data_IF_279156838143
#
_entry.id   IF_279156838143
#
_cell.length_a   1.000
_cell.length_b   1.000
_cell.length_c   1.000
_cell.angle_alpha   90.00
_cell.angle_beta   90.00
_cell.angle_gamma   90.00
#
_symmetry.space_group_name_H-M   'P 1'
#
loop_
_entity.id
_entity.type
_entity.pdbx_description
1 polymer ?
#
# COMPACT_ATOMS: atom_id res chain seq x y z
N UNK A 1 3.06 -52.59 1.16
CA UNK A 1 3.18 -50.94 1.43
C UNK A 1 4.05 -51.03 2.90
N UNK A 2 5.24 -50.59 2.60
CA UNK A 2 5.99 -50.43 4.02
C UNK A 2 5.38 -49.03 4.60
N UNK A 3 5.40 -49.50 5.83
CA UNK A 3 4.31 -48.11 6.61
C UNK A 3 6.10 -47.15 6.97
N UNK A 4 5.54 -45.75 6.85
CA UNK A 4 6.73 -44.81 7.71
C UNK A 4 6.73 -45.15 9.27
N UNK A 5 8.71 -45.01 9.61
CA UNK A 5 8.72 -45.12 10.86
C UNK A 5 8.31 -43.87 12.15
N UNK A 6 6.66 -43.20 11.95
CA UNK A 6 6.05 -42.44 12.48
C UNK A 6 4.90 -42.85 12.57
N UNK A 7 4.39 -44.07 12.69
CA UNK A 7 2.93 -44.35 12.90
C UNK A 7 3.17 -45.63 13.64
N UNK A 8 2.91 -46.18 15.15
CA UNK A 8 2.50 -47.42 15.94
C UNK A 8 1.20 -47.51 15.38
N UNK A 9 0.88 -48.99 15.22
CA UNK A 9 -0.16 -49.61 15.04
C UNK A 9 -0.56 -50.21 16.59
N UNK A 10 -1.14 -49.75 17.04
CA UNK A 10 -1.80 -50.24 18.41
C UNK A 10 -2.89 -51.22 18.30
N UNK A 11 -2.99 -52.41 17.63
CA UNK A 11 -3.86 -53.33 17.75
C UNK A 11 -4.87 -53.57 19.11
N UNK A 12 -5.95 -53.15 19.60
CA UNK A 12 -6.90 -53.84 20.19
C UNK A 12 -7.86 -54.27 19.53
N UNK A 13 -7.70 -55.38 20.79
CA UNK A 13 -9.04 -56.39 19.63
C UNK A 13 -10.02 -56.75 19.15
N UNK A 14 -10.60 -55.95 18.54
CA UNK A 14 -11.72 -55.25 17.84
C UNK A 14 -11.38 -54.37 16.64
N UNK A 15 -11.02 -55.17 15.09
CA UNK A 15 -11.28 -54.55 14.09
C UNK A 15 -11.13 -53.50 13.26
N UNK A 16 -10.49 -52.33 13.97
CA UNK A 16 -10.48 -51.25 13.39
C UNK A 16 -9.10 -50.62 13.44
N UNK A 17 -8.50 -50.56 12.21
CA UNK A 17 -7.38 -49.79 12.67
C UNK A 17 -7.34 -48.05 12.82
N UNK A 18 -6.77 -47.54 14.00
CA UNK A 18 -6.75 -46.51 13.95
C UNK A 18 -5.61 -45.92 14.14
N UNK A 19 -5.11 -45.14 13.37
CA UNK A 19 -3.89 -43.80 13.76
C UNK A 19 -3.66 -43.21 14.37
N UNK A 20 -3.06 -43.27 15.64
CA UNK A 20 -2.95 -41.89 16.51
C UNK A 20 -1.94 -40.79 16.27
N UNK A 21 -1.88 -39.86 15.92
CA UNK A 21 -1.00 -38.86 15.57
C UNK A 21 0.00 -39.04 17.03
N UNK A 22 1.29 -38.61 16.95
CA UNK A 22 2.20 -38.43 18.06
C UNK A 22 2.11 -36.84 18.46
N UNK A 23 2.17 -36.54 19.69
CA UNK A 23 2.48 -35.33 19.78
C UNK A 23 3.77 -34.50 19.49
N UNK A 24 4.04 -33.41 18.74
CA UNK A 24 5.40 -32.90 18.50
C UNK A 24 6.43 -32.74 19.89
N UNK A 25 6.09 -32.63 20.81
CA UNK A 25 7.06 -33.23 22.07
C UNK A 25 8.06 -34.30 21.80
N UNK A 26 6.58 -35.76 21.59
CA UNK A 26 7.42 -36.79 21.95
C UNK A 26 8.64 -37.22 20.65
N UNK A 27 8.01 -36.49 19.37
CA UNK A 27 9.45 -36.56 18.43
C UNK A 27 10.63 -36.16 18.71
N UNK A 28 10.48 -35.01 19.52
CA UNK A 28 11.28 -34.38 20.32
C UNK A 28 12.52 -34.87 20.82
N UNK A 29 11.69 -35.71 22.44
CA UNK A 29 12.56 -36.06 23.09
C UNK A 29 13.04 -37.64 22.57
N UNK A 30 13.16 -38.48 21.54
CA UNK A 30 13.64 -39.36 20.97
C UNK A 30 14.29 -38.67 19.75
N UNK A 31 14.73 -38.25 19.60
CA UNK A 31 15.78 -37.58 18.69
C UNK A 31 16.72 -36.05 18.50
N UNK A 32 17.23 -36.12 20.32
CA UNK A 32 18.14 -35.44 20.91
C UNK A 32 19.34 -35.44 20.79
N UNK A 33 19.86 -36.01 20.06
CA UNK A 33 21.12 -36.90 19.39
C UNK A 33 21.81 -36.79 17.77
N UNK A 34 21.10 -35.63 16.93
CA UNK A 34 21.62 -35.33 15.89
C UNK A 34 21.91 -34.09 15.25
N UNK A 35 22.77 -33.92 14.76
CA UNK A 35 23.61 -32.57 14.22
C UNK A 35 22.29 -32.01 12.95
N UNK A 36 21.91 -32.96 12.64
CA UNK A 36 20.77 -33.16 10.75
C UNK A 36 19.41 -33.29 10.84
N UNK A 37 19.60 -32.53 12.59
CA UNK A 37 17.55 -32.20 12.38
C UNK A 37 17.06 -31.71 11.67
N UNK A 38 17.17 -30.10 11.13
CA UNK A 38 16.71 -29.97 9.70
C UNK A 38 16.57 -30.84 8.86
N UNK A 39 17.54 -31.10 7.69
CA UNK A 39 17.01 -31.89 6.81
C UNK A 39 16.37 -33.66 6.68
N UNK A 40 15.69 -34.00 8.19
CA UNK A 40 14.98 -35.08 8.45
C UNK A 40 13.76 -34.68 8.53
N UNK A 41 13.71 -33.65 9.39
CA UNK A 41 12.19 -32.99 9.38
C UNK A 41 11.52 -32.87 8.16
N UNK A 42 12.42 -31.92 6.91
CA UNK A 42 12.01 -31.80 6.00
C UNK A 42 11.53 -33.03 5.20
N UNK A 43 11.92 -34.14 5.15
CA UNK A 43 11.82 -35.13 4.74
C UNK A 43 10.13 -35.63 4.90
N UNK A 44 10.09 -35.48 5.97
CA UNK A 44 8.50 -35.96 6.38
C UNK A 44 7.04 -34.90 6.49
N UNK A 45 7.49 -33.69 5.96
CA UNK A 45 5.96 -32.97 5.57
C UNK A 45 6.25 -32.95 4.37
N UNK A 46 4.77 -33.47 3.76
CA UNK A 46 4.44 -33.22 2.45
C UNK A 46 4.76 -31.57 1.90
N UNK A 47 5.42 -31.35 0.55
CA UNK A 47 5.63 -30.48 0.42
C UNK A 47 4.61 -28.94 0.44
N UNK A 48 3.68 -29.46 0.34
CA UNK A 48 2.52 -28.55 0.54
C UNK A 48 2.43 -27.90 2.11
N UNK A 49 2.94 -28.92 2.68
CA UNK A 49 2.52 -28.26 4.41
C UNK A 49 3.92 -27.22 4.89
N UNK A 50 4.70 -27.83 3.57
CA UNK A 50 6.13 -26.74 3.93
C UNK A 50 6.06 -25.47 3.19
N UNK A 51 5.24 -25.10 1.86
CA UNK A 51 4.66 -24.30 1.64
C UNK A 51 3.58 -22.59 2.35
N UNK A 52 2.37 -24.23 3.01
CA UNK A 52 1.84 -23.20 3.98
C UNK A 52 2.30 -23.10 4.74
N UNK A 53 3.68 -23.53 6.00
CA UNK A 53 4.26 -22.96 6.44
C UNK A 53 5.36 -21.48 6.27
N UNK A 54 5.87 -22.03 5.49
CA UNK A 54 6.54 -20.50 4.37
C UNK A 54 5.53 -19.62 4.34
N UNK A 55 4.82 -19.51 3.69
CA UNK A 55 3.77 -18.27 3.22
C UNK A 55 3.52 -17.54 4.24
N UNK A 56 3.17 -18.27 5.89
CA UNK A 56 2.52 -17.70 6.99
C UNK A 56 3.63 -16.78 7.43
N UNK A 57 5.38 -16.88 7.59
CA UNK A 57 6.16 -16.39 7.49
C UNK A 57 6.48 -15.04 7.36
N UNK A 58 7.06 -14.23 8.27
CA UNK A 58 7.24 -12.50 7.82
C UNK A 58 8.83 -12.80 6.69
N UNK A 59 8.35 -11.69 6.15
CA UNK A 59 9.24 -11.59 4.44
C UNK A 59 10.80 -11.46 5.08
N UNK A 60 10.98 -11.00 6.07
CA UNK A 60 12.47 -10.87 6.37
C UNK A 60 13.09 -12.29 6.71
N UNK A 61 12.42 -13.11 7.64
CA UNK A 61 12.68 -14.64 7.91
C UNK A 61 12.74 -15.27 6.86
N UNK A 62 11.95 -15.36 5.87
CA UNK A 62 11.91 -15.93 4.15
C UNK A 62 13.05 -15.30 3.28
N UNK A 63 13.57 -14.35 3.82
CA UNK A 63 14.85 -14.04 2.96
C UNK A 63 15.81 -14.31 3.49
N UNK A 64 16.49 -15.04 4.56
CA UNK A 64 17.13 -15.12 5.27
C UNK A 64 17.11 -17.15 5.14
N UNK A 65 15.64 -17.00 4.82
CA UNK A 65 15.40 -18.78 4.94
C UNK A 65 15.72 -19.39 3.40
N UNK A 66 15.86 -18.67 2.44
CA UNK A 66 16.62 -18.56 1.02
C UNK A 66 17.75 -19.45 1.37
N UNK A 67 18.60 -19.32 2.14
CA UNK A 67 19.95 -20.06 2.20
C UNK A 67 20.02 -21.48 3.22
N UNK A 68 18.74 -21.95 3.53
CA UNK A 68 18.88 -23.20 4.18
C UNK A 68 18.87 -24.27 3.09
N UNK A 69 17.98 -24.36 2.14
CA UNK A 69 18.14 -25.72 0.95
C UNK A 69 18.14 -25.19 -0.53
N UNK A 70 18.13 -25.60 -1.50
CA UNK A 70 17.62 -24.85 -2.96
C UNK A 70 16.10 -24.90 -3.36
N UNK A 71 15.76 -25.78 -2.39
CA UNK A 71 14.32 -26.10 -2.23
C UNK A 71 13.37 -24.90 -2.38
N UNK A 72 14.02 -24.58 -0.60
CA UNK A 72 13.54 -23.14 -0.28
C UNK A 72 13.98 -22.21 -0.79
N UNK A 73 15.03 -22.22 -1.37
CA UNK A 73 15.11 -21.04 -2.25
C UNK A 73 14.31 -20.67 -3.63
N UNK A 74 14.17 -21.84 -4.14
CA UNK A 74 13.27 -21.71 -5.21
C UNK A 74 11.96 -21.66 -5.11
N UNK A 75 11.64 -21.85 -4.05
CA UNK A 75 9.85 -21.76 -3.48
C UNK A 75 9.71 -20.00 -3.39
N UNK A 76 10.57 -19.93 -2.57
CA UNK A 76 10.90 -18.27 -1.95
C UNK A 76 10.77 -17.26 -2.67
N UNK A 77 11.53 -17.77 -4.36
CA UNK A 77 11.41 -16.91 -5.15
C UNK A 77 10.55 -17.26 -6.59
N UNK A 78 9.81 -17.72 -5.79
CA UNK A 78 8.46 -17.65 -6.95
C UNK A 78 7.39 -16.76 -6.76
N UNK A 79 7.44 -15.97 -7.96
CA UNK A 79 6.77 -15.25 -8.05
C UNK A 79 5.08 -15.08 -7.32
N UNK A 80 5.00 -16.77 -7.70
CA UNK A 80 3.55 -16.91 -6.98
C UNK A 80 3.45 -17.74 -5.33
N UNK A 81 4.30 -17.75 -4.91
CA UNK A 81 4.55 -17.71 -3.36
C UNK A 81 4.56 -16.26 -3.02
N UNK A 82 5.58 -15.29 -3.80
CA UNK A 82 5.38 -13.86 -3.61
C UNK A 82 3.78 -13.34 -3.22
N UNK A 83 3.11 -13.54 -4.11
CA UNK A 83 1.73 -13.59 -4.26
C UNK A 83 1.20 -14.29 -3.15
N UNK A 84 0.48 -15.48 -2.80
CA UNK A 84 0.49 -15.79 -2.26
C UNK A 84 1.04 -15.75 -0.15
N UNK A 85 1.90 -15.04 -0.15
CA UNK A 85 2.80 -14.29 0.73
C UNK A 85 1.78 -13.02 1.05
N UNK A 86 2.11 -12.26 0.24
CA UNK A 86 1.26 -10.75 0.27
C UNK A 86 -0.25 -10.83 0.79
N UNK A 87 -0.88 -11.95 0.11
CA UNK A 87 -2.50 -12.13 0.52
C UNK A 87 -2.76 -12.46 2.30
N UNK A 88 -1.47 -13.75 2.62
CA UNK A 88 -1.75 -13.95 3.58
C UNK A 88 -1.84 -12.59 4.67
N UNK A 89 -0.63 -11.69 4.03
CA UNK A 89 -0.26 -10.51 5.24
C UNK A 89 -0.90 -9.44 4.91
N UNK A 90 -2.32 -9.42 4.32
CA UNK A 90 -2.76 -8.55 4.09
C UNK A 90 -3.39 -6.92 5.38
N UNK A 91 -3.49 -7.26 6.50
CA UNK A 91 -3.39 -6.11 6.98
C UNK A 91 -2.30 -4.75 6.79
N UNK A 92 -2.41 -3.75 7.00
CA UNK A 92 -1.60 -2.32 6.90
C UNK A 92 -0.50 -3.24 8.34
N UNK A 93 0.49 -2.97 7.22
CA UNK A 93 1.61 -3.33 8.41
C UNK A 93 2.24 -2.00 8.84
N UNK A 94 2.70 -0.75 8.18
CA UNK A 94 3.22 0.00 8.47
C UNK A 94 3.42 1.22 7.58
N UNK A 95 4.18 2.17 8.21
CA UNK A 95 4.22 3.52 7.23
C UNK A 95 5.87 3.38 6.84
N UNK A 96 5.83 3.85 5.31
CA UNK A 96 7.61 4.02 4.81
C UNK A 96 7.28 5.53 4.38
N UNK A 97 8.46 6.06 4.73
CA UNK A 97 8.81 7.48 4.52
C UNK A 97 10.39 7.31 3.94
N UNK A 98 10.39 8.50 3.42
CA UNK A 98 12.10 9.02 2.79
C UNK A 98 12.70 9.92 4.05
N UNK A 99 13.65 9.42 4.10
CA UNK A 99 14.54 9.88 5.53
C UNK A 99 15.90 10.97 4.94
N UNK A 100 15.46 12.39 5.85
CA UNK A 100 16.39 13.15 5.27
C UNK A 100 17.73 12.60 4.75
N UNK A 101 18.58 11.59 4.70
CA UNK A 101 19.70 10.93 4.44
C UNK A 101 19.39 10.42 2.85
N UNK A 102 20.24 10.93 2.30
CA UNK A 102 19.83 10.00 1.05
C UNK A 102 19.90 8.83 0.69
N UNK A 103 18.50 7.89 -0.22
CA UNK A 103 18.99 6.57 -0.19
C UNK A 103 18.62 5.98 0.93
N UNK A 104 17.39 6.49 1.91
CA UNK A 104 17.57 5.80 3.15
C UNK A 104 15.88 5.95 3.37
N UNK A 105 14.93 5.06 3.42
CA UNK A 105 13.53 5.00 3.51
C UNK A 105 13.43 3.91 5.36
N UNK A 106 12.70 5.11 6.17
CA UNK A 106 12.71 4.65 6.96
C UNK A 106 11.21 3.72 7.71
N UNK A 107 11.30 2.46 7.93
CA UNK A 107 9.42 2.15 8.14
C UNK A 107 9.78 2.09 9.92
N UNK A 108 8.08 2.29 9.98
CA UNK A 108 7.63 2.50 11.05
C UNK A 108 6.17 1.38 11.04
N UNK A 109 5.98 0.97 12.35
CA UNK A 109 5.25 -0.62 12.52
C UNK A 109 4.26 0.58 13.26
N UNK A 110 3.00 0.09 12.47
CA UNK A 110 1.98 0.94 12.91
C UNK A 110 1.15 -0.29 14.60
N UNK A 111 1.20 -1.89 13.97
CA UNK A 111 0.66 -2.14 15.20
C UNK A 111 1.39 -1.67 16.31
N UNK A 112 2.56 -1.81 16.23
CA UNK A 112 3.97 -1.01 17.96
C UNK A 112 3.08 0.24 18.09
N UNK A 113 2.42 1.06 17.64
CA UNK A 113 2.03 2.35 17.80
C UNK A 113 3.14 2.73 17.16
N UNK A 114 3.22 2.66 15.82
CA UNK A 114 4.66 3.76 14.78
C UNK A 114 5.77 3.67 15.09
N UNK A 115 6.40 2.30 15.76
CA UNK A 115 7.69 2.40 16.23
C UNK A 115 8.63 2.16 15.13
N UNK A 116 9.93 2.93 15.21
CA UNK A 116 10.44 3.16 13.76
C UNK A 116 11.26 1.38 14.24
N UNK A 117 10.93 0.67 12.73
CA UNK A 117 11.93 -0.94 13.17
C UNK A 117 12.74 -1.34 12.57
N UNK A 118 13.02 -0.62 11.18
CA UNK A 118 14.14 -0.41 10.37
C UNK A 118 14.44 0.39 9.39
N UNK A 119 15.32 0.80 8.63
CA UNK A 119 16.25 1.21 7.63
C UNK A 119 16.20 0.62 6.71
N UNK A 120 15.78 0.87 5.12
CA UNK A 120 15.98 0.42 4.25
C UNK A 120 17.33 1.35 3.45
N UNK A 121 18.15 0.80 3.19
CA UNK A 121 19.06 1.50 2.25
C UNK A 121 18.68 1.00 0.72
N UNK A 122 18.89 1.64 -0.40
CA UNK A 122 18.56 1.69 -1.55
C UNK A 122 19.97 1.74 -2.48
N UNK A 123 19.50 1.85 -3.79
CA UNK A 123 20.43 1.58 -4.87
C UNK A 123 21.23 3.21 -4.67
N UNK A 124 22.53 3.10 -4.87
CA UNK A 124 23.06 5.11 -5.30
C UNK A 124 22.33 5.15 -6.26
N UNK A 125 21.81 4.54 -7.27
CA UNK A 125 21.41 5.40 -8.86
C UNK A 125 19.46 5.60 -7.86
N UNK A 126 19.32 5.56 -6.66
CA UNK A 126 18.17 5.85 -6.29
C UNK A 126 18.33 6.98 -5.18
N UNK A 127 19.41 7.35 -4.89
CA UNK A 127 19.46 8.56 -3.74
C UNK A 127 19.08 9.35 -4.18
N UNK A 128 18.54 10.23 -5.60
CA UNK A 128 18.21 11.33 -5.99
C UNK A 128 16.96 11.14 -6.14
N UNK A 129 16.02 9.88 -5.97
CA UNK A 129 14.63 10.17 -6.35
C UNK A 129 13.73 10.48 -4.63
N UNK A 130 12.84 10.62 -4.21
CA UNK A 130 11.62 10.83 -4.03
C UNK A 130 10.70 10.26 -4.09
N UNK A 131 10.08 9.31 -3.08
CA UNK A 131 8.82 8.53 -2.70
C UNK A 131 7.89 9.14 -2.97
N UNK A 132 7.18 8.68 -4.10
CA UNK A 132 5.80 8.83 -4.74
C UNK A 132 4.71 8.17 -3.92
N UNK A 133 4.36 6.89 -4.04
CA UNK A 133 3.43 6.07 -3.94
C UNK A 133 4.10 4.79 -3.39
N UNK A 134 3.18 3.74 -2.52
CA UNK A 134 3.33 2.28 -2.60
C UNK A 134 2.72 1.37 -3.01
N UNK A 135 2.63 0.59 -3.67
CA UNK A 135 1.43 -1.07 -3.56
C UNK A 135 2.18 -2.22 -3.49
N UNK A 136 1.41 -2.99 -2.46
CA UNK A 136 2.23 -3.79 -2.68
C UNK A 136 3.21 -4.85 -1.76
N UNK A 137 4.09 -3.80 -1.35
CA UNK A 137 5.07 -3.65 -1.17
C UNK A 137 6.59 -3.07 -1.89
N UNK A 138 5.87 -2.79 -3.07
CA UNK A 138 6.82 -1.62 -4.27
C UNK A 138 6.89 -0.39 -4.00
N UNK A 139 7.77 0.34 -4.14
CA UNK A 139 8.05 2.14 -4.11
C UNK A 139 7.90 2.12 -5.37
N UNK A 140 7.12 3.14 -5.44
CA UNK A 140 7.15 4.15 -7.13
C UNK A 140 8.50 5.52 -6.62
N UNK A 141 8.91 5.60 -6.63
CA UNK A 141 10.37 6.74 -6.79
C UNK A 141 10.39 7.17 -8.11
N UNK A 142 10.69 8.69 -7.93
CA UNK A 142 11.11 10.02 -8.80
C UNK A 142 12.22 10.44 -9.11
N UNK A 143 12.76 10.80 -9.70
CA UNK A 143 14.11 11.64 -9.47
C UNK A 143 14.25 12.82 -9.57
N UNK A 144 13.03 13.97 -9.90
CA UNK A 144 12.52 15.15 -9.40
C UNK A 144 11.54 15.36 -9.29
N UNK A 145 10.87 16.35 -9.07
CA UNK A 145 9.15 16.56 -9.48
C UNK A 145 8.56 16.94 -10.74
N UNK A 146 9.62 17.52 -11.30
CA UNK A 146 9.28 17.84 -12.68
C UNK A 146 10.08 16.98 -13.71
N UNK A 147 10.64 15.96 -13.55
CA UNK A 147 11.55 15.25 -13.89
C UNK A 147 10.53 13.83 -14.16
N UNK A 148 9.99 13.12 -15.44
CA UNK A 148 9.26 12.16 -16.02
C UNK A 148 10.13 11.00 -15.93
N UNK A 149 10.85 11.06 -14.73
CA UNK A 149 12.08 9.94 -14.77
C UNK A 149 11.20 9.12 -13.78
N UNK A 150 10.40 7.52 -13.50
CA UNK A 150 10.66 6.86 -12.39
C UNK A 150 11.34 5.47 -12.83
N UNK A 151 11.57 5.57 -11.28
CA UNK A 151 11.77 3.61 -10.77
C UNK A 151 11.19 3.17 -9.97
N UNK A 152 10.83 2.02 -10.07
CA UNK A 152 9.70 1.00 -9.31
C UNK A 152 11.04 0.26 -8.44
N UNK A 153 10.55 0.40 -7.46
CA UNK A 153 11.75 -0.92 -6.47
C UNK A 153 11.05 -1.40 -4.96
N UNK A 154 11.46 -2.32 -4.98
CA UNK A 154 11.50 -3.17 -3.68
C UNK A 154 12.41 -3.33 -2.64
N UNK A 155 12.47 -2.43 -2.03
CA UNK A 155 13.80 -2.04 -0.91
C UNK A 155 14.03 -3.07 -0.17
N UNK A 156 12.94 -4.41 0.08
CA UNK A 156 12.72 -5.76 0.96
C UNK A 156 14.17 -6.41 0.40
N UNK A 157 13.78 -7.07 -0.62
CA UNK A 157 14.71 -7.74 -1.31
C UNK A 157 15.43 -7.39 -2.15
N UNK A 158 15.94 -6.09 -2.60
CA UNK A 158 17.14 -5.08 -3.26
C UNK A 158 17.19 -5.06 -4.44
N UNK A 159 15.70 -5.21 -5.12
CA UNK A 159 15.44 -5.22 -6.37
C UNK A 159 14.66 -3.68 -7.12
N UNK A 160 15.25 -3.08 -8.35
CA UNK A 160 14.56 -2.20 -8.85
C UNK A 160 14.66 -2.24 -10.18
N UNK A 161 13.99 -1.60 -10.54
CA UNK A 161 13.38 -1.08 -12.59
C UNK A 161 13.70 0.21 -12.68
N UNK A 162 14.20 0.88 -13.51
CA UNK A 162 13.99 2.03 -14.16
C UNK A 162 13.11 1.99 -15.20
N UNK A 163 12.41 2.97 -15.39
CA UNK A 163 11.04 3.25 -16.20
C UNK A 163 11.78 3.75 -17.50
N UNK A 164 10.87 3.82 -18.67
CA UNK A 164 11.42 4.47 -19.89
C UNK A 164 10.65 5.68 -19.47
N UNK A 165 12.00 6.85 -19.80
CA UNK A 165 11.42 8.39 -19.44
C UNK A 165 9.95 8.78 -20.26
N UNK A 166 9.24 9.43 -19.23
CA UNK A 166 8.04 9.47 -19.98
C UNK A 166 8.10 11.14 -20.73
N UNK A 167 8.17 11.51 -21.83
CA UNK A 167 8.34 12.52 -22.79
C UNK A 167 7.02 13.29 -22.89
N UNK A 168 6.10 14.10 -21.89
CA UNK A 168 4.93 15.38 -22.82
C UNK A 168 5.67 15.66 -23.72
N UNK A 169 4.65 16.01 -24.56
CA UNK A 169 4.24 16.78 -25.32
C UNK A 169 4.58 18.59 -24.95
N UNK A 170 4.36 18.68 -24.52
CA UNK A 170 3.75 19.83 -24.04
C UNK A 170 4.64 20.03 -22.19
N UNK A 171 5.25 21.34 -21.59
CA UNK A 171 5.08 21.26 -20.34
C UNK A 171 4.32 20.87 -19.48
N UNK A 172 4.93 20.68 -17.72
CA UNK A 172 4.05 19.46 -17.16
C UNK A 172 3.90 20.70 -16.29
N UNK A 173 2.52 21.66 -15.65
CA UNK A 173 2.19 22.46 -14.98
C UNK A 173 2.07 21.78 -13.46
N UNK A 174 1.35 20.29 -13.56
CA UNK A 174 0.81 19.70 -12.40
C UNK A 174 0.44 18.48 -12.49
N UNK A 175 0.95 17.54 -11.88
CA UNK A 175 0.88 16.49 -11.64
C UNK A 175 0.65 15.30 -10.62
N UNK A 176 0.33 14.19 -10.57
CA UNK A 176 -0.06 13.19 -9.61
C UNK A 176 0.54 11.84 -10.21
N UNK A 177 0.93 10.56 -9.25
CA UNK A 177 1.66 9.65 -9.70
C UNK A 177 1.42 8.48 -8.94
N UNK A 178 1.10 7.42 -9.29
CA UNK A 178 0.55 6.33 -8.77
C UNK A 178 0.71 5.43 -9.11
N UNK A 179 1.11 3.87 -8.36
CA UNK A 179 1.76 2.88 -8.99
C UNK A 179 0.40 2.07 -8.21
N UNK A 180 -0.14 1.09 -9.47
CA UNK A 180 -1.39 0.41 -9.24
C UNK A 180 -1.32 -0.83 -9.73
N UNK A 181 -2.18 -1.91 -9.04
CA UNK A 181 -2.48 -3.46 -9.26
C UNK A 181 -3.30 -3.77 -9.71
N UNK A 182 -3.41 -3.88 -11.14
CA UNK A 182 -4.43 -4.41 -12.31
C UNK A 182 -5.03 -6.17 -11.66
N UNK A 183 -6.07 -6.19 -11.40
CA UNK A 183 -6.01 -7.70 -11.11
C UNK A 183 -6.59 -8.38 -12.18
N UNK A 184 -6.94 -7.82 -13.20
CA UNK A 184 -7.60 -8.58 -14.29
C UNK A 184 -6.63 -9.47 -15.25
N UNK A 185 -5.21 -8.43 -15.19
CA UNK A 185 -4.42 -9.07 -15.82
C UNK A 185 -3.39 -9.59 -14.92
N UNK A 186 -3.23 -9.53 -13.96
CA UNK A 186 -2.10 -9.43 -12.97
C UNK A 186 -1.07 -8.90 -12.72
N UNK A 187 -0.78 -7.64 -14.16
CA UNK A 187 0.20 -6.57 -13.43
C UNK A 187 -0.08 -5.48 -12.66
N UNK A 188 1.18 -4.57 -12.42
CA UNK A 188 1.09 -3.32 -12.27
C UNK A 188 1.37 -2.65 -13.03
N UNK A 189 0.08 -1.27 -13.10
CA UNK A 189 0.42 -0.38 -14.05
C UNK A 189 1.23 1.08 -12.77
N UNK A 190 1.64 1.83 -13.51
CA UNK A 190 2.41 3.19 -13.22
C UNK A 190 1.35 4.21 -13.82
N UNK A 191 0.44 4.79 -12.78
CA UNK A 191 -0.09 5.97 -14.22
C UNK A 191 0.31 7.41 -13.09
N UNK A 192 0.47 8.43 -14.60
CA UNK A 192 0.80 9.31 -14.43
C UNK A 192 -0.52 10.88 -14.72
N UNK A 193 -0.65 11.66 -14.00
CA UNK A 193 -1.56 12.62 -14.79
C UNK A 193 -1.08 13.93 -15.00
N UNK A 194 -1.14 14.40 -15.99
CA UNK A 194 -0.86 15.70 -16.16
C UNK A 194 -1.40 16.93 -16.95
N UNK A 195 -1.07 18.19 -16.65
CA UNK A 195 -2.12 19.23 -17.33
C UNK A 195 -1.75 19.51 -18.68
N UNK A 196 -1.76 18.99 -19.89
CA UNK A 196 -1.97 19.64 -21.10
C UNK A 196 -2.67 21.21 -20.89
N UNK A 197 -1.97 22.25 -21.87
CA UNK A 197 -2.41 23.61 -22.58
C UNK A 197 -4.26 23.29 -22.58
N UNK A 198 -5.02 22.26 -22.82
CA UNK A 198 -6.21 22.72 -22.78
C UNK A 198 -6.98 21.87 -21.60
N UNK A 199 -6.76 20.64 -21.37
CA UNK A 199 -7.15 19.28 -20.51
C UNK A 199 -6.36 18.73 -19.33
N UNK A 200 -6.61 18.05 -18.43
CA UNK A 200 -6.07 16.48 -18.17
C UNK A 200 -5.87 15.63 -19.11
N UNK A 201 -5.02 14.99 -18.62
CA UNK A 201 -4.28 13.62 -19.65
C UNK A 201 -3.61 12.86 -18.25
N UNK A 202 -3.74 11.32 -19.03
CA UNK A 202 -3.63 10.52 -17.76
C UNK A 202 -2.16 9.48 -18.92
N UNK A 203 -1.11 9.46 -18.38
CA UNK A 203 0.03 8.47 -18.90
C UNK A 203 -0.25 7.28 -18.28
N UNK A 204 -0.16 6.10 -18.83
CA UNK A 204 0.02 4.87 -18.79
C UNK A 204 1.39 4.04 -19.12
N UNK A 205 1.63 3.41 -17.79
CA UNK A 205 2.68 2.46 -18.18
C UNK A 205 2.61 0.87 -17.67
N UNK A 206 2.17 -0.04 -18.30
CA UNK A 206 2.15 -1.46 -17.52
C UNK A 206 3.51 -2.02 -17.43
N UNK A 207 3.85 -2.38 -16.25
CA UNK A 207 4.98 -3.35 -16.01
C UNK A 207 5.18 -4.57 -16.69
N UNK A 208 6.18 -5.51 -17.13
CA UNK A 208 6.38 -6.29 -18.20
C UNK A 208 6.03 -6.51 -19.27
N UNK A 209 5.30 -5.59 -19.77
CA UNK A 209 4.92 -5.81 -21.42
C UNK A 209 6.18 -5.60 -22.08
N UNK A 210 6.64 -6.76 -22.60
CA UNK A 210 7.09 -7.51 -23.41
C UNK A 210 7.19 -6.87 -24.69
N UNK A 211 6.19 -5.85 -25.18
CA UNK A 211 5.83 -5.59 -26.66
C UNK A 211 6.91 -4.15 -27.01
N UNK A 212 7.88 -4.64 -27.40
CA UNK A 212 9.31 -3.90 -28.33
C UNK A 212 10.66 -4.12 -28.11
N UNK A 213 11.06 -3.99 -28.94
CA UNK A 213 12.56 -4.76 -29.12
C UNK A 213 13.50 -4.04 -28.51
N UNK A 214 14.73 -4.32 -27.69
CA UNK A 214 15.39 -4.08 -27.47
C UNK A 214 16.20 -4.12 -26.07
N UNK A 215 17.49 -4.73 -25.97
CA UNK A 215 18.19 -4.61 -24.69
C UNK A 215 17.68 -4.51 -23.49
N UNK A 216 17.36 -5.73 -22.75
CA UNK A 216 17.45 -6.27 -21.25
C UNK A 216 16.81 -5.26 -20.18
N UNK A 217 16.23 -3.96 -20.60
CA UNK A 217 15.79 -2.86 -19.54
C UNK A 217 14.46 -2.61 -20.29
N UNK A 218 13.53 -3.25 -19.64
CA UNK A 218 12.07 -2.48 -19.93
C UNK A 218 11.36 -2.33 -21.28
N UNK A 219 11.03 -3.35 -21.63
CA UNK A 219 10.33 -3.17 -22.72
C UNK A 219 8.78 -2.51 -22.17
N UNK A 220 8.38 -1.64 -22.97
CA UNK A 220 6.88 -1.26 -23.26
C UNK A 220 7.05 0.60 -23.12
N UNK A 221 6.03 1.03 -23.52
CA UNK A 221 5.45 2.63 -23.75
C UNK A 221 4.62 3.03 -23.32
N UNK A 222 4.43 4.07 -22.51
CA UNK A 222 3.61 5.13 -22.03
C UNK A 222 2.84 5.13 -23.23
N UNK A 223 1.63 4.66 -22.53
CA UNK A 223 0.15 4.95 -23.58
C UNK A 223 -0.18 6.43 -23.01
N UNK A 224 -0.92 7.67 -23.40
CA UNK A 224 -1.60 8.64 -23.71
C UNK A 224 -3.10 8.88 -23.37
N UNK A 225 -4.16 8.76 -22.39
CA UNK A 225 -5.17 9.00 -22.06
C UNK A 225 -5.90 10.06 -22.10
N UNK A 226 -7.02 10.82 -22.37
CA UNK A 226 -7.81 11.78 -22.26
C UNK A 226 -8.48 11.71 -21.22
N UNK A 227 -8.56 12.55 -20.06
CA UNK A 227 -9.59 12.89 -19.33
C UNK A 227 -10.54 13.18 -19.42
N UNK A 228 -11.91 13.27 -18.75
CA UNK A 228 -12.31 14.51 -19.18
C UNK A 228 -12.55 15.70 -18.51
N UNK A 229 -12.29 16.36 -20.29
CA UNK A 229 -11.92 17.70 -20.12
C UNK A 229 -12.70 19.03 -19.70
N UNK A 230 -14.08 18.57 -18.94
CA UNK A 230 -14.24 19.79 -18.08
C UNK A 230 -14.28 20.03 -16.95
N UNK A 231 -13.19 18.94 -16.33
CA UNK A 231 -12.96 18.55 -14.86
C UNK A 231 -11.28 19.23 -14.50
N UNK A 232 -10.91 19.74 -13.64
CA UNK A 232 -9.79 19.89 -13.51
C UNK A 232 -9.43 19.24 -11.86
N UNK A 233 -8.02 18.37 -11.62
CA UNK A 233 -7.80 18.03 -10.63
C UNK A 233 -7.49 19.00 -9.69
N UNK A 234 -7.99 18.26 -7.78
CA UNK A 234 -7.14 19.23 -6.96
C UNK A 234 -5.79 18.29 -6.29
N UNK A 235 -5.04 19.50 -5.77
CA UNK A 235 -3.73 18.98 -5.53
C UNK A 235 -3.58 18.05 -4.21
N UNK A 236 -4.52 16.82 -4.20
CA UNK A 236 -4.52 16.13 -2.98
C UNK A 236 -3.68 14.48 -4.13
N UNK A 237 -3.24 13.95 -3.09
CA UNK A 237 -2.75 12.18 -3.87
C UNK A 237 -3.97 11.55 -4.48
N UNK A 238 -4.15 10.96 -5.59
CA UNK A 238 -5.26 9.75 -5.59
C UNK A 238 -5.31 8.76 -4.57
N UNK A 239 -6.58 8.59 -4.95
CA UNK A 239 -6.80 6.91 -3.90
C UNK A 239 -6.60 5.48 -5.13
N UNK A 240 -6.26 4.41 -4.72
CA UNK A 240 -6.60 3.18 -5.67
C UNK A 240 -7.22 2.58 -4.19
N UNK A 241 -8.55 2.49 -4.98
CA UNK A 241 -9.51 1.80 -4.07
C UNK A 241 -10.43 0.76 -4.99
N UNK A 242 -10.75 -0.66 -4.38
CA UNK A 242 -11.91 -1.57 -5.50
C UNK A 242 -11.78 -1.55 -6.71
N UNK A 243 -10.22 -1.60 -7.61
CA UNK A 243 -9.45 -1.45 -8.77
C UNK A 243 -10.17 -0.22 -9.42
N UNK A 244 -10.09 0.53 -8.93
CA UNK A 244 -10.22 1.80 -9.91
C UNK A 244 -9.22 3.18 -8.86
N UNK A 245 -8.38 4.07 -9.43
CA UNK A 245 -7.97 5.17 -8.52
C UNK A 245 -9.13 5.91 -8.62
N UNK A 246 -8.74 6.54 -8.18
CA UNK A 246 -9.78 8.14 -7.24
C UNK A 246 -9.15 9.31 -7.22
N UNK A 247 -9.38 10.03 -7.80
CA UNK A 247 -8.62 11.68 -7.85
C UNK A 247 -10.11 13.17 -7.29
N UNK A 248 -10.02 13.90 -6.56
CA UNK A 248 -10.80 14.44 -6.02
C UNK A 248 -10.45 15.53 -7.21
N UNK A 249 -11.35 16.06 -7.99
CA UNK A 249 -11.77 17.08 -8.97
C UNK A 249 -13.26 18.41 -9.13
N UNK A 250 -12.85 19.11 -9.67
CA UNK A 250 -14.04 20.43 -9.88
C UNK A 250 -14.02 20.27 -11.06
N UNK A 251 -15.62 21.01 -11.50
CA UNK A 251 -15.82 21.74 -12.90
C UNK A 251 -15.04 22.78 -13.16
N UNK A 252 -14.66 23.22 -14.33
CA UNK A 252 -14.03 23.81 -14.78
C UNK A 252 -15.38 25.02 -14.86
N UNK A 253 -15.48 25.89 -14.31
CA UNK A 253 -16.81 27.17 -14.15
C UNK A 253 -15.94 28.57 -14.50
N UNK A 254 -16.98 29.46 -15.17
CA UNK A 254 -16.27 30.80 -15.71
C UNK A 254 -16.33 31.75 -14.72
N UNK A 255 -17.38 31.64 -13.78
CA UNK A 255 -17.86 31.89 -12.58
C UNK A 255 -16.47 31.50 -11.49
N UNK A 256 -15.40 31.65 -11.48
CA UNK A 256 -14.21 31.57 -10.60
C UNK A 256 -14.58 32.73 -9.08
N UNK A 257 -15.16 32.45 -8.02
CA UNK A 257 -14.43 32.02 -6.49
C UNK A 257 -15.17 31.88 -5.59
N UNK A 258 -16.58 31.39 -5.32
CA UNK A 258 -16.89 31.33 -4.42
C UNK A 258 -18.01 29.77 -4.12
N UNK A 259 -18.43 28.70 -4.34
CA UNK A 259 -18.75 27.58 -4.82
C UNK A 259 -18.26 26.97 -5.36
N UNK A 260 -17.43 25.83 -6.04
CA UNK A 260 -17.00 25.02 -6.58
C UNK A 260 -17.81 23.90 -6.26
N UNK A 261 -18.50 22.89 -7.29
CA UNK A 261 -19.08 21.88 -7.32
C UNK A 261 -18.02 20.79 -7.17
N UNK A 262 -17.76 19.73 -5.70
CA UNK A 262 -16.79 19.11 -5.88
C UNK A 262 -17.55 17.66 -6.65
N UNK A 263 -16.03 17.00 -6.87
CA UNK A 263 -16.35 15.85 -7.53
C UNK A 263 -15.08 14.73 -7.46
N UNK A 264 -15.57 13.16 -7.55
CA UNK A 264 -14.27 12.12 -7.39
C UNK A 264 -14.29 12.28 -8.97
N UNK A 265 -13.58 12.19 -9.94
CA UNK A 265 -12.70 11.27 -10.84
C UNK A 265 -12.15 9.80 -10.52
N UNK A 266 -12.81 8.99 -11.15
CA UNK A 266 -12.09 7.74 -10.87
C UNK A 266 -11.92 7.04 -12.44
N UNK A 267 -10.61 6.47 -12.66
CA UNK A 267 -10.70 5.32 -13.65
C UNK A 267 -10.20 4.06 -13.35
N UNK A 268 -11.12 2.97 -13.94
CA UNK A 268 -11.24 2.04 -13.97
C UNK A 268 -10.07 1.17 -14.06
N UNK A 269 -9.28 0.31 -13.09
CA UNK A 269 -7.90 -0.12 -13.88
C UNK A 269 -7.46 -0.94 -14.65
N UNK A 270 -8.71 -1.67 -14.90
CA UNK A 270 -8.62 -3.08 -16.25
C UNK A 270 -9.44 -2.35 -17.48
N UNK A 271 -10.18 -1.57 -17.33
CA UNK A 271 -10.38 -0.76 -19.20
C UNK A 271 -9.61 0.30 -18.74
N UNK A 272 -9.35 0.68 -17.90
CA UNK A 272 -8.99 2.77 -18.18
C UNK A 272 -9.96 3.35 -18.60
N UNK A 273 -11.34 3.23 -18.13
CA UNK A 273 -12.44 4.07 -18.88
C UNK A 273 -12.44 5.35 -17.63
N UNK A 274 -12.87 6.04 -17.77
CA UNK A 274 -12.88 7.51 -16.76
C UNK A 274 -14.61 7.13 -16.38
N UNK A 275 -15.05 7.67 -15.06
CA UNK A 275 -16.00 8.36 -15.18
C UNK A 275 -15.97 8.92 -13.83
N UNK A 276 -17.22 9.86 -13.26
CA UNK A 276 -17.25 11.13 -12.50
C UNK A 276 -17.87 10.93 -11.63
N UNK A 277 -18.20 11.42 -10.87
CA UNK A 277 -18.84 10.93 -9.13
C UNK A 277 -19.00 12.34 -8.17
N UNK A 278 -20.36 12.71 -8.46
CA UNK A 278 -20.77 13.74 -7.87
C UNK A 278 -20.39 13.73 -6.06
N UNK A 279 -19.85 14.62 -5.20
CA UNK A 279 -19.47 14.91 -4.23
C UNK A 279 -20.61 15.14 -3.44
N UNK A 280 -20.92 14.35 -1.71
CA UNK A 280 -22.40 14.53 -1.50
C UNK A 280 -22.34 16.12 -1.09
N UNK A 281 -21.47 16.81 -0.81
CA UNK A 281 -21.27 18.09 0.10
C UNK A 281 -20.46 19.24 -1.36
N UNK A 282 -20.74 20.70 -0.53
CA UNK A 282 -19.98 21.61 -0.97
C UNK A 282 -18.95 22.19 -0.07
N UNK A 283 -17.92 21.86 0.89
CA UNK A 283 -17.26 22.22 1.66
C UNK A 283 -16.90 23.32 1.56
N UNK A 284 -17.18 23.94 2.61
CA UNK A 284 -16.24 25.83 2.30
C UNK A 284 -14.41 25.42 2.73
N UNK A 285 -14.28 24.28 3.58
CA UNK A 285 -12.66 24.36 3.34
C UNK A 285 -12.30 23.17 2.23
N UNK A 286 -12.88 23.10 1.02
CA UNK A 286 -12.05 22.47 -0.01
C UNK A 286 -10.86 22.27 -0.52
N UNK A 287 -10.29 23.06 0.12
CA UNK A 287 -8.49 22.60 -0.10
C UNK A 287 -8.32 21.72 1.35
N UNK A 288 -8.81 21.37 2.19
CA UNK A 288 -8.80 20.17 2.74
C UNK A 288 -9.36 18.65 3.20
N UNK A 289 -10.05 18.65 1.33
CA UNK A 289 -10.55 17.54 1.00
C UNK A 289 -9.41 16.30 0.46
N UNK A 290 -10.08 15.44 1.35
CA UNK A 290 -9.20 13.91 1.15
C UNK A 290 -9.91 12.38 1.21
N UNK A 291 -9.44 11.87 0.45
CA UNK A 291 -9.84 10.52 -0.05
C UNK A 291 -8.96 9.78 0.65
N UNK A 292 -10.01 8.78 1.63
CA UNK A 292 -9.44 7.20 2.02
C UNK A 292 -10.24 6.18 1.65
N UNK A 293 -9.65 4.85 2.13
CA UNK A 293 -9.97 3.77 2.13
C UNK A 293 -10.78 3.24 3.91
N UNK A 294 -11.87 3.02 3.40
CA UNK A 294 -13.02 2.54 4.74
C UNK A 294 -13.08 1.10 4.14
N UNK A 295 -12.92 0.18 5.32
CA UNK A 295 -13.93 -1.42 5.05
C UNK A 295 -13.87 -1.79 3.40
N UNK A 296 -12.62 -1.43 2.78
CA UNK A 296 -13.00 -1.67 0.98
C UNK A 296 -13.37 -0.35 0.36
N UNK A 297 -13.90 0.63 1.30
CA UNK A 297 -14.82 1.28 0.14
C UNK A 297 -14.06 2.68 0.47
N UNK A 298 -14.70 3.25 -1.41
CA UNK A 298 -14.62 4.85 -1.25
C UNK A 298 -14.29 5.68 -0.03
N UNK A 299 -14.03 6.45 0.97
CA UNK A 299 -14.46 7.45 2.00
C UNK A 299 -13.61 9.32 1.34
N UNK A 300 -14.85 10.17 1.61
CA UNK A 300 -14.30 11.32 1.25
C UNK A 300 -14.26 11.74 2.93
N UNK A 301 -12.94 12.04 3.09
CA UNK A 301 -12.66 13.06 4.34
C UNK A 301 -13.14 14.68 3.88
N UNK A 302 -14.19 15.01 5.10
CA UNK A 302 -14.91 16.50 4.63
C UNK A 302 -14.85 17.37 5.76
N UNK A 303 -14.05 18.17 5.92
CA UNK A 303 -13.72 19.18 7.14
C UNK A 303 -15.09 20.05 6.79
N UNK A 304 -15.82 20.35 7.80
CA UNK A 304 -16.79 21.14 7.84
C UNK A 304 -16.14 22.68 8.58
N UNK A 305 -15.02 22.57 9.73
CA UNK A 305 -14.53 23.38 10.14
C UNK A 305 -13.00 22.92 10.21
N UNK A 306 -12.00 23.92 11.53
CA UNK A 306 -10.86 23.66 11.42
C UNK A 306 -10.56 22.17 12.49
N UNK A 307 -11.82 22.16 13.61
CA UNK A 307 -11.97 21.42 15.06
C UNK A 307 -13.07 20.26 14.32
N UNK A 308 -14.08 20.09 13.00
CA UNK A 308 -14.94 19.16 13.00
C UNK A 308 -14.43 18.46 11.52
N UNK A 309 -14.37 16.88 11.16
CA UNK A 309 -14.43 16.46 10.20
C UNK A 309 -15.53 15.49 9.89
N UNK A 310 -16.53 15.45 8.74
CA UNK A 310 -17.27 14.36 8.65
C UNK A 310 -16.40 13.12 7.62
N UNK A 311 -16.97 11.91 7.96
CA UNK A 311 -16.60 11.14 7.02
C UNK A 311 -17.32 10.62 6.03
N UNK A 312 -17.60 10.78 5.17
CA UNK A 312 -18.65 9.79 3.87
C UNK A 312 -18.45 8.77 3.35
N UNK A 313 -18.72 7.77 3.43
CA UNK A 313 -18.10 6.56 2.18
C UNK A 313 -19.47 6.41 1.40
N UNK A 314 -18.93 6.39 0.06
CA UNK A 314 -19.68 5.87 -0.71
C UNK A 314 -20.30 4.27 -0.99
N UNK A 315 -21.62 4.55 -0.82
CA UNK A 315 -21.99 2.89 -0.18
C UNK A 315 -22.66 2.24 -1.40
N UNK A 316 -22.74 3.14 -2.88
CA UNK A 316 -23.04 2.58 -4.36
C UNK A 316 -22.70 3.24 -4.97
N UNK A 317 -21.63 2.77 -6.08
CA UNK A 317 -20.74 3.22 -7.20
C UNK A 317 -21.47 3.66 -8.41
N UNK A 318 -22.61 3.48 -8.58
CA UNK A 318 -23.96 2.89 -9.54
C UNK A 318 -24.72 3.94 -9.32
N UNK A 319 -25.50 4.49 -7.99
CA UNK A 319 -26.39 5.21 -7.77
C UNK A 319 -25.71 6.48 -7.13
N UNK A 320 -24.32 6.67 -6.93
CA UNK A 320 -23.17 7.77 -6.25
C UNK A 320 -23.78 8.08 -5.07
N UNK A 321 -24.43 6.97 -4.43
CA UNK A 321 -25.37 7.12 -2.77
C UNK A 321 -23.87 7.00 -1.77
N UNK A 322 -23.74 8.37 -1.33
CA UNK A 322 -22.71 8.96 -0.36
C UNK A 322 -23.56 8.88 1.06
N UNK A 323 -23.03 8.40 2.12
CA UNK A 323 -23.53 8.08 3.45
C UNK A 323 -22.70 8.46 4.34
N UNK A 324 -22.97 9.80 5.17
CA UNK A 324 -22.26 10.32 6.14
C UNK A 324 -22.32 8.79 7.45
N UNK A 325 -20.97 8.29 7.56
CA UNK A 325 -20.45 7.24 8.92
C UNK A 325 -20.12 7.66 10.48
N UNK A 326 -19.28 9.07 10.59
CA UNK A 326 -19.10 9.37 11.47
C UNK A 326 -18.63 10.53 11.73
N UNK A 327 -18.74 11.83 12.42
CA UNK A 327 -17.85 13.02 12.74
C UNK A 327 -16.64 12.85 13.32
N UNK A 328 -15.60 13.13 13.44
CA UNK A 328 -14.73 13.61 14.56
C UNK A 328 -14.19 15.25 14.64
N UNK A 329 -14.32 15.76 16.33
CA UNK A 329 -14.04 16.78 16.89
C UNK A 329 -12.29 16.76 17.31
N UNK A 330 -11.59 18.15 16.41
CA UNK A 330 -10.04 17.82 17.53
C UNK A 330 -9.73 18.75 18.20
N UNK A 331 -11.02 19.33 18.89
CA UNK A 331 -11.13 20.16 19.86
C UNK A 331 -10.21 20.06 20.73
N UNK A 332 -10.11 18.71 21.54
CA UNK A 332 -9.36 18.29 22.80
C UNK A 332 -7.59 18.14 22.21
N UNK A 333 -7.90 17.80 20.61
CA UNK A 333 -5.84 17.80 20.40
C UNK A 333 -5.32 19.00 20.38
N UNK A 334 -6.43 20.00 19.72
CA UNK A 334 -5.56 21.67 19.68
C UNK A 334 -5.75 22.29 20.85
N UNK A 335 -7.02 21.88 21.67
CA UNK A 335 -6.69 22.59 23.07
C UNK A 335 -5.45 22.47 23.88
N UNK A 336 -4.74 21.26 23.79
CA UNK A 336 -3.30 21.01 24.36
C UNK A 336 -2.48 22.03 23.29
N UNK A 337 -2.62 22.49 21.83
CA UNK A 337 -1.38 22.91 21.43
C UNK A 337 -2.07 24.41 21.43
N UNK A 338 -0.93 25.32 21.05
CA UNK A 338 -1.30 26.30 21.19
C UNK A 338 -2.48 27.26 20.18
N UNK A 339 -3.51 27.92 21.21
CA UNK A 339 -4.70 28.09 20.17
C UNK A 339 -5.01 28.86 19.38
N UNK A 340 -3.60 29.45 18.84
CA UNK A 340 -3.20 30.36 17.85
C UNK A 340 -2.83 29.94 16.28
N UNK A 341 -2.58 28.57 15.86
CA UNK A 341 -2.62 27.49 15.29
C UNK A 341 -3.48 26.79 14.67
N UNK A 342 -3.65 27.34 13.45
CA UNK A 342 -4.83 26.33 12.57
C UNK A 342 -3.89 24.67 12.32
N UNK A 343 -4.23 23.92 13.08
CA UNK A 343 -3.43 21.97 12.45
C UNK A 343 -4.55 22.05 11.55
N UNK A 344 -4.00 21.34 10.67
CA UNK A 344 -4.50 20.62 9.56
C UNK A 344 -3.85 19.23 9.76
N UNK A 345 -4.99 18.31 9.90
CA UNK A 345 -4.70 16.72 9.82
C UNK A 345 -4.92 16.16 8.42
N UNK A 346 -4.30 15.50 7.90
CA UNK A 346 -4.64 14.75 7.07
C UNK A 346 -4.81 13.52 6.94
N UNK A 347 -5.85 12.47 6.68
CA UNK A 347 -6.02 11.18 7.38
C UNK A 347 -4.76 10.48 5.97
N UNK A 348 -4.09 9.47 6.92
CA UNK A 348 -3.11 8.42 6.34
C UNK A 348 -3.42 7.24 5.69
N UNK A 349 -4.32 6.64 6.87
CA UNK A 349 -5.11 4.90 7.12
C UNK A 349 -5.88 4.91 7.98
N UNK A 350 -6.83 4.11 7.72
CA UNK A 350 -7.55 3.53 8.79
C UNK A 350 -7.38 1.91 9.11
N UNK A 351 -7.01 1.28 10.03
CA UNK A 351 -6.59 0.20 10.13
C UNK A 351 -7.65 -0.65 11.11
N UNK A 352 -8.24 -1.91 10.41
CA UNK A 352 -9.41 -2.66 11.42
C UNK A 352 -8.99 -3.39 12.55
N UNK A 353 -7.84 -3.99 12.50
CA UNK A 353 -7.38 -4.62 13.64
C UNK A 353 -6.43 -4.57 14.54
N UNK A 354 -6.40 -4.53 15.80
CA UNK A 354 -6.89 -5.44 16.25
C UNK A 354 -8.37 -4.42 16.79
N UNK A 355 -8.82 -3.26 16.58
CA UNK A 355 -9.77 -2.14 16.64
C UNK A 355 -9.69 -1.07 15.65
N UNK A 356 -10.40 -0.44 14.70
CA UNK A 356 -10.79 0.58 14.24
C UNK A 356 -10.17 1.83 14.54
N UNK A 357 -8.95 1.87 14.05
CA UNK A 357 -8.06 2.87 14.34
C UNK A 357 -7.55 4.14 12.99
N UNK A 358 -7.92 5.01 13.31
CA UNK A 358 -8.07 6.67 12.50
C UNK A 358 -6.79 6.51 12.26
N UNK A 359 -5.60 7.03 11.67
CA UNK A 359 -3.81 7.63 12.10
C UNK A 359 -4.16 9.06 10.86
N UNK A 360 -3.70 9.97 11.61
CA UNK A 360 -3.66 11.28 10.99
C UNK A 360 -2.33 11.81 11.23
N UNK A 361 -1.64 12.47 10.25
CA UNK A 361 -0.43 12.96 10.38
C UNK A 361 -0.66 14.51 10.14
N UNK A 362 0.09 15.34 11.27
CA UNK A 362 -0.13 16.77 11.39
C UNK A 362 1.39 17.10 10.74
N UNK A 363 1.38 17.66 9.42
CA UNK A 363 2.28 18.25 9.15
C UNK A 363 3.23 19.41 9.89
N UNK A 364 2.67 20.20 10.71
CA UNK A 364 3.09 21.34 11.47
C UNK A 364 3.65 20.89 12.26
N UNK A 365 3.66 19.56 13.21
CA UNK A 365 3.75 19.36 14.27
C UNK A 365 5.21 17.89 14.18
N UNK A 366 5.18 17.74 12.85
CA UNK A 366 5.53 16.40 12.66
C UNK A 366 5.09 15.28 13.30
N UNK A 367 3.40 15.08 13.91
CA UNK A 367 3.12 14.01 14.84
C UNK A 367 2.25 13.50 13.63
N UNK A 368 2.02 11.83 14.48
CA UNK A 368 1.38 10.80 14.19
C UNK A 368 0.04 10.95 15.54
N UNK A 369 -1.48 10.80 14.98
CA UNK A 369 -2.30 10.70 15.47
C UNK A 369 -3.13 9.53 15.72
N UNK A 370 -3.23 8.62 16.43
CA UNK A 370 -4.31 7.80 16.61
C UNK A 370 -5.44 8.00 16.81
N UNK A 371 -6.37 7.79 16.37
CA UNK A 371 -8.02 7.78 16.66
C UNK A 371 -8.48 6.82 16.98
N UNK A 372 -8.99 5.99 17.76
CA UNK A 372 -9.13 4.82 18.20
C UNK A 372 -11.55 5.17 17.86
N UNK A 373 -12.29 4.75 16.68
CA UNK A 373 -13.52 4.53 16.18
C UNK A 373 -14.31 4.10 17.36
N UNK A 374 -13.74 3.37 17.89
CA UNK A 374 -14.55 2.58 19.02
C UNK A 374 -14.71 3.64 20.47
N UNK A 375 -13.64 4.11 20.63
CA UNK A 375 -13.74 4.76 22.21
C UNK A 375 -13.41 6.16 22.12
N UNK A 376 -13.63 6.52 20.67
CA UNK A 376 -13.17 8.17 20.68
C UNK A 376 -12.03 8.80 21.16
N UNK A 377 -11.11 8.22 21.59
CA UNK A 377 -10.08 8.44 21.87
C UNK A 377 -9.06 8.50 21.14
N UNK A 378 -7.99 9.78 21.42
CA UNK A 378 -7.02 10.26 20.72
C UNK A 378 -5.56 10.09 21.41
N UNK A 379 -5.06 9.30 20.59
CA UNK A 379 -3.42 8.89 21.51
C UNK A 379 -2.20 9.66 20.39
N UNK A 380 -1.53 10.29 20.71
CA UNK A 380 -1.14 11.31 19.88
C UNK A 380 0.41 10.94 20.39
N UNK A 381 1.57 10.47 18.79
CA UNK A 381 2.63 9.59 19.29
C UNK A 381 3.50 11.11 18.57
N UNK A 382 4.54 11.42 19.24
CA UNK A 382 5.94 12.36 19.28
C UNK A 382 7.06 11.51 18.56
N UNK A 383 7.19 11.64 16.99
CA UNK A 383 8.04 10.49 16.62
C UNK A 383 8.48 11.56 15.40
N UNK A 384 10.11 11.29 15.54
CA UNK A 384 10.78 11.89 14.68
C UNK A 384 10.79 11.86 13.15
N UNK A 385 9.56 10.96 12.52
CA UNK A 385 9.42 11.64 11.63
C UNK A 385 9.61 12.85 10.63
N UNK A 386 10.82 13.06 10.39
CA UNK A 386 11.55 14.28 9.71
C UNK A 386 11.42 13.88 7.73
N UNK A 387 9.47 14.39 7.63
CA UNK A 387 9.16 14.51 6.61
C UNK A 387 9.47 15.56 5.73
N UNK A 388 11.14 15.50 5.56
CA UNK A 388 11.41 15.97 4.29
C UNK A 388 10.43 15.63 2.47
N UNK A 389 10.40 14.68 2.59
CA UNK A 389 8.79 13.74 1.58
C UNK A 389 7.56 12.97 2.53
N UNK A 390 6.76 12.57 1.39
CA UNK A 390 5.85 11.75 1.93
C UNK A 390 5.29 11.03 2.56
N UNK A 391 4.88 10.23 3.46
CA UNK A 391 4.66 8.51 4.37
C UNK A 391 3.65 8.40 3.28
N UNK A 392 3.66 6.75 3.66
CA UNK A 392 2.62 6.24 2.65
C UNK A 392 2.52 4.97 3.39
N UNK A 393 1.41 4.27 3.34
CA UNK A 393 1.12 2.98 3.90
C UNK A 393 2.09 2.06 2.88
N UNK A 394 2.71 1.09 3.79
CA UNK A 394 3.68 0.13 3.33
C UNK A 394 3.30 -1.19 4.14
N UNK A 395 3.55 -2.08 3.21
CA UNK A 395 3.75 -3.80 3.61
C UNK A 395 5.25 -4.42 3.08
N UNK A 396 5.60 -4.76 3.98
CA UNK A 396 6.84 -6.17 3.70
C UNK A 396 6.49 -6.82 2.48
N UNK A 397 7.00 -6.66 1.21
CA UNK A 397 6.79 -8.46 0.42
C UNK A 397 7.82 -8.85 -0.23
N UNK A 398 7.86 -9.82 -0.75
CA UNK A 398 8.80 -10.64 -1.84
C UNK A 398 8.68 -10.28 -3.18
N UNK A 399 7.52 -9.34 -3.69
CA UNK A 399 6.82 -9.28 -4.97
C UNK A 399 8.28 -8.32 -5.77
N UNK A 400 8.50 -8.67 -6.80
CA UNK A 400 9.03 -7.91 -8.33
C UNK A 400 8.19 -8.41 -9.65
N UNK A 401 8.03 -7.33 -10.01
CA UNK A 401 7.66 -7.04 -11.95
C UNK A 401 9.17 -7.72 -12.92
#
# INVERSE_FOLDING_TARGET
MTIPPFLQIVSNSKNRKRFKLLSVKTIYTSMANASDLPQELLRILPLELVTQILVRLPVKSLLRFKCVCKDWFTRISDPLFAKAQLQQFKPIHGLICQSSKPGIFSYFNLQKGGEKEIDFKVDKLLWDTVLVHSCNGLLLLQEHKFDCQFYVCNPVIQWHLKLPKFHPRYKIYSWSSSLVYDNSNHKYKVVITFYDTVSYMCGVFTLGDKEGGGDGNSCGFWRVLNMPADYKLACCEPLAVNGALHWMAYKKSEEERRKVDTYVLLMDIASEEFRVIKSPLRPTLWWLLDLLEIKGSLCLFCPVSFDQVDFWVLSDNLKQAWNKQFSINYRLLISESRPSQNLVFHPLVVMENPSPVIIFFCYMTEKLIFYNLDTGEFKVEHKGISMSGMATVYVNSLIRC
#
